data_IF_461107493665
#
_entry.id   IF_461107493665
#
_cell.length_a   1.000
_cell.length_b   1.000
_cell.length_c   1.000
_cell.angle_alpha   90.00
_cell.angle_beta   90.00
_cell.angle_gamma   90.00
#
_symmetry.space_group_name_H-M   'P 1'
#
loop_
_entity.id
_entity.type
_entity.pdbx_description
1 polymer ?
#
# COMPACT_ATOMS: atom_id res chain seq x y z
N UNK A 1 2.59 11.72 -47.85
CA UNK A 1 4.00 11.35 -46.69
C UNK A 1 4.34 12.54 -46.29
N UNK A 2 4.42 12.92 -44.87
CA UNK A 2 5.22 14.00 -44.26
C UNK A 2 6.55 13.48 -43.49
N UNK A 3 7.33 14.08 -44.49
CA UNK A 3 8.35 13.92 -43.24
C UNK A 3 8.63 14.96 -41.96
N UNK A 4 9.50 15.29 -41.29
CA UNK A 4 9.87 15.72 -40.35
C UNK A 4 10.20 14.84 -39.23
N UNK A 5 10.96 14.58 -38.37
CA UNK A 5 12.51 15.80 -38.34
C UNK A 5 13.09 15.93 -36.78
N UNK A 6 14.32 15.36 -37.16
CA UNK A 6 14.99 15.43 -36.04
C UNK A 6 15.48 14.56 -35.17
N UNK A 7 16.58 13.94 -35.60
CA UNK A 7 18.10 13.21 -35.89
C UNK A 7 18.24 14.27 -34.03
N UNK A 8 17.71 13.29 -32.88
CA UNK A 8 18.09 13.87 -31.55
C UNK A 8 19.62 13.78 -31.06
N UNK A 9 20.62 14.53 -31.68
CA UNK A 9 22.03 14.68 -31.23
C UNK A 9 21.34 15.82 -30.04
N UNK A 10 21.00 15.22 -29.00
CA UNK A 10 21.22 15.69 -27.61
C UNK A 10 22.12 15.80 -26.89
N UNK A 11 22.55 17.14 -26.61
CA UNK A 11 24.36 17.90 -26.09
C UNK A 11 24.12 16.93 -25.19
N UNK A 12 25.66 16.52 -24.76
CA UNK A 12 26.03 15.51 -23.40
C UNK A 12 25.28 16.24 -22.29
N UNK A 13 24.29 15.73 -21.49
CA UNK A 13 23.95 16.22 -20.46
C UNK A 13 24.91 16.61 -19.41
N UNK A 14 25.20 17.61 -18.78
CA UNK A 14 25.90 17.53 -17.60
C UNK A 14 25.69 16.73 -16.57
N UNK A 15 26.84 16.01 -15.97
CA UNK A 15 26.53 15.23 -15.23
C UNK A 15 25.31 15.38 -13.91
N UNK A 16 25.34 16.67 -13.72
CA UNK A 16 24.11 16.57 -12.49
C UNK A 16 23.02 16.64 -13.05
N UNK A 17 22.18 17.03 -14.31
CA UNK A 17 20.96 16.98 -15.18
C UNK A 17 20.95 15.49 -15.50
N UNK A 18 21.70 14.53 -15.45
CA UNK A 18 21.86 13.02 -15.97
C UNK A 18 21.10 12.72 -14.52
N UNK A 19 22.11 13.01 -13.15
CA UNK A 19 21.52 12.31 -12.04
C UNK A 19 20.28 12.80 -11.73
N UNK A 20 19.67 14.19 -11.89
CA UNK A 20 18.40 14.54 -11.57
C UNK A 20 17.43 13.61 -12.95
N UNK A 21 17.79 13.81 -13.76
CA UNK A 21 16.63 12.92 -14.58
C UNK A 21 16.51 11.40 -14.03
N UNK A 22 17.78 10.31 -13.68
CA UNK A 22 18.02 9.18 -13.15
C UNK A 22 17.50 9.97 -12.10
N UNK A 23 17.39 10.13 -11.11
CA UNK A 23 16.31 10.25 -9.94
C UNK A 23 14.96 10.20 -9.95
N UNK A 24 13.98 11.41 -11.10
CA UNK A 24 13.04 11.20 -11.52
C UNK A 24 12.36 10.38 -12.20
N UNK A 25 13.42 8.92 -12.68
CA UNK A 25 12.67 8.10 -13.27
C UNK A 25 13.17 7.12 -12.24
N UNK A 26 13.41 7.11 -11.52
CA UNK A 26 13.87 5.95 -10.28
C UNK A 26 12.63 5.81 -9.15
N UNK A 27 12.42 7.35 -9.00
CA UNK A 27 10.95 7.96 -7.95
C UNK A 27 10.15 7.19 -8.33
N UNK A 28 9.80 7.68 -9.66
CA UNK A 28 8.74 7.41 -10.50
C UNK A 28 8.33 5.67 -10.81
N UNK A 29 9.46 4.98 -10.62
CA UNK A 29 9.38 3.52 -11.18
C UNK A 29 9.08 2.89 -9.48
N UNK A 30 9.72 3.61 -8.31
CA UNK A 30 9.53 3.37 -6.97
C UNK A 30 8.03 3.40 -6.64
N UNK A 31 7.40 4.69 -6.83
CA UNK A 31 5.82 5.51 -6.81
C UNK A 31 5.14 4.00 -7.33
N UNK A 32 5.63 3.74 -8.91
CA UNK A 32 4.28 2.89 -9.44
C UNK A 32 4.42 1.60 -9.08
N UNK A 33 6.08 1.01 -8.39
CA UNK A 33 5.75 -0.76 -7.61
C UNK A 33 4.89 -0.38 -6.62
N UNK A 34 5.02 0.63 -6.04
CA UNK A 34 4.38 0.65 -4.42
C UNK A 34 2.96 0.60 -5.12
N UNK A 35 2.32 1.50 -5.45
CA UNK A 35 1.00 0.95 -6.50
C UNK A 35 0.61 -0.58 -6.72
N UNK A 36 1.30 -1.42 -7.03
CA UNK A 36 1.10 -2.65 -7.31
C UNK A 36 1.43 -2.76 -5.96
N UNK A 37 2.10 -3.34 -5.07
CA UNK A 37 2.43 -3.90 -3.68
C UNK A 37 1.25 -3.32 -3.02
N UNK A 38 0.48 -2.50 -2.75
CA UNK A 38 -1.02 -2.19 -2.50
C UNK A 38 -1.90 -3.02 -2.85
N UNK A 39 -1.63 -3.13 -4.06
CA UNK A 39 -3.30 -4.09 -4.88
C UNK A 39 -2.45 -5.38 -4.76
N UNK A 40 -1.35 -5.80 -4.40
CA UNK A 40 -1.36 -7.33 -4.06
C UNK A 40 -1.21 -7.33 -2.71
N UNK A 41 -1.06 -6.34 -1.80
CA UNK A 41 -1.33 -6.63 -0.21
C UNK A 41 -2.74 -6.64 -0.22
N UNK A 42 -3.53 -6.07 -0.89
CA UNK A 42 -4.93 -6.50 -0.68
C UNK A 42 -6.11 -7.49 -1.34
N UNK A 43 -5.05 -8.40 -1.81
CA UNK A 43 -5.45 -9.42 -1.93
C UNK A 43 -4.61 -10.75 -1.74
N UNK A 44 -4.07 -10.40 -0.49
CA UNK A 44 -3.17 -11.37 -0.15
C UNK A 44 -4.48 -11.97 1.37
N UNK A 45 -4.09 -13.31 1.67
CA UNK A 45 -5.11 -14.14 2.70
C UNK A 45 -4.51 -13.39 4.45
N UNK A 46 -5.37 -13.67 4.91
CA UNK A 46 -5.35 -12.30 6.64
C UNK A 46 -3.91 -12.50 6.50
N UNK A 47 -3.24 -14.31 6.86
CA UNK A 47 -2.13 -14.63 7.47
C UNK A 47 -0.75 -14.18 6.53
N UNK A 48 -1.02 -13.84 5.67
CA UNK A 48 0.37 -14.00 4.90
C UNK A 48 -0.01 -11.38 4.60
N UNK A 49 -1.21 -10.93 4.26
CA UNK A 49 -1.31 -9.56 4.95
C UNK A 49 -0.79 -8.73 5.95
N UNK A 50 -0.51 -9.79 7.12
CA UNK A 50 0.54 -9.31 8.16
C UNK A 50 1.76 -9.38 7.80
N UNK A 51 2.16 -10.34 7.69
CA UNK A 51 3.76 -10.26 7.18
C UNK A 51 4.16 -9.12 5.92
N UNK A 52 3.32 -8.86 4.83
CA UNK A 52 3.27 -8.10 3.87
C UNK A 52 3.29 -6.66 4.19
N UNK A 53 2.36 -6.79 4.88
CA UNK A 53 2.31 -4.84 6.17
C UNK A 53 3.52 -4.53 6.39
N UNK A 54 4.34 -4.96 6.75
CA UNK A 54 5.67 -4.42 7.35
C UNK A 54 6.42 -4.37 6.25
N UNK A 55 6.74 -5.24 5.34
CA UNK A 55 7.58 -4.84 4.49
C UNK A 55 7.24 -3.82 3.50
N UNK A 56 5.92 -3.58 3.24
CA UNK A 56 5.28 -2.82 2.21
C UNK A 56 5.06 -1.52 2.73
N UNK A 57 5.21 -1.68 4.21
CA UNK A 57 5.46 -0.08 4.79
C UNK A 57 6.67 0.37 5.07
N UNK A 58 7.51 -0.74 5.15
CA UNK A 58 9.28 0.00 5.28
C UNK A 58 9.72 0.45 3.90
N UNK A 59 8.93 -0.11 2.78
CA UNK A 59 9.18 0.21 1.51
C UNK A 59 8.52 2.50 1.28
N UNK A 60 7.94 2.09 1.93
CA UNK A 60 6.80 3.44 2.06
C UNK A 60 7.80 4.64 2.54
N UNK A 61 8.18 3.99 3.72
CA UNK A 61 9.37 4.76 4.39
C UNK A 61 10.35 5.49 3.91
N UNK A 62 11.77 4.48 3.41
CA UNK A 62 12.39 4.05 2.32
C UNK A 62 12.00 5.65 1.16
N UNK A 63 11.22 5.26 0.27
CA UNK A 63 11.27 6.38 -0.89
C UNK A 63 10.65 7.56 -0.18
N UNK A 64 9.86 7.85 1.00
CA UNK A 64 9.34 9.05 1.44
C UNK A 64 11.35 9.75 2.38
N UNK A 65 11.92 8.97 2.61
CA UNK A 65 13.39 8.92 3.02
C UNK A 65 14.07 9.87 1.84
N UNK A 66 14.49 9.10 0.93
CA UNK A 66 14.95 9.46 -0.65
C UNK A 66 14.36 10.69 -1.29
N UNK A 67 12.81 10.68 -0.89
CA UNK A 67 12.04 11.55 -2.23
C UNK A 67 11.47 13.43 -1.39
N UNK A 68 11.99 13.12 0.16
CA UNK A 68 11.53 14.24 1.03
C UNK A 68 12.95 15.34 0.78
N UNK A 69 11.86 16.47 0.09
CA UNK A 69 12.33 17.57 0.39
C UNK A 69 13.78 17.89 1.53
N UNK A 70 13.38 17.93 2.48
CA UNK A 70 13.95 17.81 3.32
C UNK A 70 15.52 17.16 4.29
N UNK A 71 15.66 16.43 3.33
CA UNK A 71 16.65 15.10 2.96
C UNK A 71 17.77 15.34 1.94
N UNK A 72 17.18 16.01 1.11
CA UNK A 72 17.80 16.65 0.08
C UNK A 72 19.52 17.34 0.63
N UNK A 73 19.94 18.08 1.57
CA UNK A 73 20.84 18.71 1.75
C UNK A 73 21.66 17.73 2.65
N UNK A 74 21.08 16.13 3.19
CA UNK A 74 21.25 15.43 3.77
C UNK A 74 22.05 14.24 3.25
N UNK A 75 21.53 13.66 1.88
CA UNK A 75 21.39 12.56 1.65
C UNK A 75 21.63 13.07 0.02
N UNK A 76 23.15 12.71 -0.77
CA UNK A 76 23.65 12.96 -2.25
C UNK A 76 22.23 12.73 -2.96
N UNK A 77 22.28 13.18 -4.06
CA UNK A 77 21.74 12.77 -5.43
C UNK A 77 22.09 11.84 -5.59
N UNK A 78 23.38 11.34 -5.64
CA UNK A 78 23.80 9.99 -5.96
C UNK A 78 23.50 9.01 -4.72
N UNK A 79 23.27 8.60 -3.62
CA UNK A 79 22.88 7.88 -2.82
C UNK A 79 21.32 7.89 -2.91
N UNK A 80 20.92 8.98 -3.41
CA UNK A 80 18.97 8.94 -3.31
C UNK A 80 18.75 8.48 -4.41
N UNK A 81 19.48 8.46 -5.87
CA UNK A 81 19.74 6.99 -7.01
C UNK A 81 20.02 6.05 -6.54
N UNK A 82 21.34 5.15 -6.03
CA UNK A 82 21.57 3.89 -5.31
C UNK A 82 20.56 3.92 -4.29
N UNK A 83 20.08 4.30 -3.32
CA UNK A 83 19.07 3.69 -2.70
C UNK A 83 17.89 3.40 -3.13
N UNK A 84 17.06 4.42 -3.81
CA UNK A 84 15.88 4.24 -5.02
C UNK A 84 16.61 3.04 -5.53
N UNK A 85 16.99 2.72 -6.37
CA UNK A 85 16.96 1.50 -7.28
C UNK A 85 17.42 0.38 -6.47
N UNK A 86 18.17 0.19 -5.33
CA UNK A 86 18.14 -0.83 -4.29
C UNK A 86 16.69 -0.92 -3.71
N UNK A 87 15.93 -0.19 -3.14
CA UNK A 87 14.39 -0.09 -3.18
C UNK A 87 13.69 -0.67 -4.11
N UNK A 88 14.08 -0.23 -5.65
CA UNK A 88 13.37 -0.96 -6.65
C UNK A 88 13.02 -2.67 -7.06
N UNK A 89 14.74 -2.55 -6.85
CA UNK A 89 14.85 -4.35 -6.71
C UNK A 89 14.51 -5.38 -5.27
N UNK A 90 14.29 -4.50 -4.02
CA UNK A 90 13.20 -5.59 -2.52
C UNK A 90 12.14 -4.83 -3.75
N UNK A 91 11.24 -3.74 -4.17
CA UNK A 91 10.09 -4.19 -4.32
C UNK A 91 9.78 -5.11 -5.66
N UNK A 92 10.40 -5.45 -6.35
CA UNK A 92 10.46 -6.79 -7.29
C UNK A 92 10.22 -7.20 -6.77
N UNK A 93 11.46 -8.24 -5.55
CA UNK A 93 11.29 -9.38 -4.93
C UNK A 93 9.89 -9.83 -4.38
N UNK A 94 9.41 -8.46 -3.81
CA UNK A 94 8.46 -8.57 -2.63
C UNK A 94 6.93 -8.71 -3.65
N UNK A 95 7.00 -8.24 -5.16
CA UNK A 95 6.06 -8.84 -5.90
C UNK A 95 6.31 -9.84 -6.34
N UNK A 96 7.01 -10.32 -6.68
CA UNK A 96 7.39 -11.83 -6.97
C UNK A 96 6.57 -13.21 -5.35
N UNK A 97 7.48 -12.39 -4.43
CA UNK A 97 6.99 -13.24 -3.57
C UNK A 97 5.27 -13.23 -3.22
N UNK A 98 5.01 -12.32 -3.40
CA UNK A 98 3.59 -12.09 -3.38
C UNK A 98 2.62 -12.21 -4.36
N UNK A 99 3.47 -12.44 -5.13
CA UNK A 99 3.04 -12.87 -6.92
C UNK A 99 2.02 -15.04 -6.50
N UNK A 100 3.21 -15.26 -5.54
CA UNK A 100 3.54 -16.71 -5.40
C UNK A 100 2.02 -17.08 -4.53
N UNK A 101 2.03 -16.24 -3.27
CA UNK A 101 1.10 -16.23 -2.04
C UNK A 101 -0.19 -15.88 -2.47
N UNK A 102 -0.56 -15.30 -3.87
CA UNK A 102 -1.90 -14.21 -3.76
C UNK A 102 -2.66 -15.36 -3.93
N UNK A 103 -4.17 -14.86 -3.46
CA UNK A 103 -5.26 -15.61 -3.87
C UNK A 103 -5.88 -14.95 -5.37
N UNK A 104 -5.86 -16.45 -5.91
CA UNK A 104 -7.09 -16.38 -7.16
C UNK A 104 -7.89 -15.56 -7.14
N UNK A 105 -8.29 -14.46 -7.81
CA UNK A 105 -9.56 -13.52 -7.84
C UNK A 105 -10.80 -13.92 -7.18
N UNK A 106 -11.51 -15.32 -7.29
CA UNK A 106 -12.55 -16.12 -6.70
C UNK A 106 -12.34 -16.51 -5.53
N UNK A 107 -11.28 -16.65 -4.81
CA UNK A 107 -11.04 -16.70 -3.52
C UNK A 107 -10.88 -15.82 -2.88
N UNK A 108 -10.12 -14.91 -3.54
CA UNK A 108 -10.18 -13.29 -2.83
C UNK A 108 -11.47 -12.82 -2.50
N UNK A 109 -12.53 -12.92 -3.68
CA UNK A 109 -14.11 -12.19 -3.60
C UNK A 109 -14.37 -13.11 -2.40
N UNK A 110 -14.40 -14.00 -1.84
CA UNK A 110 -15.13 -14.89 -0.96
C UNK A 110 -14.49 -15.00 0.30
N UNK A 111 -13.31 -14.74 0.18
CA UNK A 111 -13.19 -14.23 1.73
C UNK A 111 -13.34 -13.00 1.83
N UNK A 112 -13.15 -11.79 1.10
CA UNK A 112 -14.11 -10.55 1.45
C UNK A 112 -15.34 -10.49 1.46
N UNK A 113 -15.94 -11.13 1.13
CA UNK A 113 -17.34 -11.47 1.18
C UNK A 113 -18.03 -12.32 2.80
N UNK A 114 -17.31 -13.09 3.14
CA UNK A 114 -17.26 -13.80 4.48
C UNK A 114 -16.73 -12.84 5.52
N UNK A 115 -15.78 -11.83 5.20
CA UNK A 115 -15.30 -11.14 6.35
C UNK A 115 -16.49 -9.68 6.38
N UNK A 116 -16.89 -9.60 4.99
CA UNK A 116 -18.16 -8.76 5.37
C UNK A 116 -19.24 -8.83 5.93
N UNK A 117 -19.63 -10.44 5.57
CA UNK A 117 -20.84 -11.01 6.38
C UNK A 117 -20.36 -11.19 8.03
N UNK A 118 -19.24 -11.45 8.52
CA UNK A 118 -19.10 -11.81 9.62
C UNK A 118 -18.94 -10.25 10.37
N UNK A 119 -18.42 -9.38 9.72
CA UNK A 119 -18.44 -7.95 10.65
C UNK A 119 -20.22 -7.30 10.49
N UNK A 120 -20.66 -7.61 9.46
CA UNK A 120 -22.32 -7.23 9.74
C UNK A 120 -23.59 -7.78 10.44
N UNK A 121 -22.44 -9.09 10.50
CA UNK A 121 -23.50 -10.23 11.77
C UNK A 121 -22.99 -9.63 13.14
N UNK A 122 -21.41 -9.24 13.30
CA UNK A 122 -21.58 -8.40 14.63
C UNK A 122 -21.53 -7.26 15.02
N UNK A 123 -22.50 -6.31 14.20
CA UNK A 123 -23.11 -4.99 14.18
C UNK A 123 -24.75 -5.32 14.62
N UNK A 124 -24.81 -6.08 13.94
CA UNK A 124 -26.17 -6.67 14.17
C UNK A 124 -26.24 -7.10 15.82
N UNK A 125 -25.48 -7.76 16.14
CA UNK A 125 -25.20 -8.47 17.48
C UNK A 125 -24.99 -7.08 18.55
N UNK A 126 -24.46 -6.29 18.11
CA UNK A 126 -24.25 -5.27 19.23
C UNK A 126 -24.99 -4.29 19.41
N UNK A 127 -26.25 -3.82 17.93
CA UNK A 127 -27.33 -3.28 17.86
C UNK A 127 -28.51 -4.00 19.05
N UNK A 128 -28.03 -5.02 18.86
CA UNK A 128 -29.46 -6.13 19.91
C UNK A 128 -28.89 -5.65 20.94
N UNK A 129 -27.77 -5.82 21.66
CA UNK A 129 -27.43 -5.87 22.69
C UNK A 129 -27.56 -4.46 23.18
N UNK A 130 -27.39 -3.52 22.67
CA UNK A 130 -27.45 -2.11 22.84
C UNK A 130 -29.07 -1.51 23.21
N UNK A 131 -30.00 -2.25 22.25
CA UNK A 131 -31.44 -2.58 22.20
C UNK A 131 -31.93 -2.93 23.06
N UNK A 132 -31.20 -4.40 23.85
CA UNK A 132 -31.60 -5.22 24.88
C UNK A 132 -31.42 -4.24 26.16
N UNK A 133 -30.13 -4.06 26.44
CA UNK A 133 -29.57 -2.68 27.32
C UNK A 133 -30.43 -1.65 27.53
N UNK A 134 -30.61 -0.70 26.45
CA UNK A 134 -32.07 0.34 26.54
C UNK A 134 -33.21 -0.44 27.27
N UNK A 135 -33.65 -1.26 27.29
CA UNK A 135 -35.08 -2.30 27.68
C UNK A 135 -35.48 -2.38 28.61
N UNK A 136 -33.98 -2.57 29.55
CA UNK A 136 -33.69 -3.25 30.94
C UNK A 136 -33.57 -1.96 32.06
N UNK A 137 -32.98 -0.95 31.07
CA UNK A 137 -33.21 0.54 31.79
C UNK A 137 -34.66 1.29 31.68
N UNK A 138 -35.00 0.79 30.69
CA UNK A 138 -36.56 1.90 30.52
C UNK A 138 -37.58 1.00 31.08
N UNK A 139 -37.24 -0.34 31.52
CA UNK A 139 -37.98 -1.67 32.36
C UNK A 139 -38.59 -1.16 33.67
N UNK A 140 -39.73 -0.74 34.30
CA UNK A 140 -40.34 -0.25 35.73
C UNK A 140 -39.54 -0.99 36.13
N UNK A 141 -39.21 -1.35 37.79
CA UNK A 141 -38.62 -2.35 38.41
C UNK A 141 -39.61 -3.31 38.89
N UNK A 142 -40.19 -4.45 38.12
CA UNK A 142 -40.61 -5.33 38.62
C UNK A 142 -41.51 -5.15 40.01
N UNK A 143 -42.71 -5.16 40.13
CA UNK A 143 -43.36 -4.71 40.89
C UNK A 143 -43.08 -6.73 41.54
N UNK A 144 -42.54 -7.03 42.21
CA UNK A 144 -42.55 -7.73 43.35
C UNK A 144 -43.67 -7.70 43.78
N UNK A 145 -44.74 -9.02 44.12
CA UNK A 145 -46.00 -8.94 44.45
C UNK A 145 -45.27 -9.32 45.81
N UNK A 146 -45.24 -8.62 46.55
CA UNK A 146 -45.75 -8.94 48.06
C UNK A 146 -47.29 -9.60 48.48
#
# INVERSE_FOLDING_TARGET
MFGFGKLCFSRPLGYEEKQEKLYRVEKTKAEKKMKILDKLLSRQAAKNQRHWQFEVFGCHEMIGIYSNPKNFDKISIEDRCKGLQRLNREMCHYEEQMLKTKLATIPWIMEKWRNHQENRDRRRSEVRQQKEYFRRIDAPPSRRTV
#
